data_IF_830412897310
#
_entry.id   IF_830412897310
#
_cell.length_a   1.000
_cell.length_b   1.000
_cell.length_c   1.000
_cell.angle_alpha   90.00
_cell.angle_beta   90.00
_cell.angle_gamma   90.00
#
_symmetry.space_group_name_H-M   'P 1'
#
loop_
_entity.id
_entity.type
_entity.pdbx_description
1 polymer ?
#
# COMPACT_ATOMS: atom_id res chain seq x y z
N UNK A 1 -15.77 50.77 -46.80
CA UNK A 1 -14.85 50.12 -47.72
C UNK A 1 -13.72 50.27 -46.20
N UNK A 2 -13.28 48.91 -45.80
CA UNK A 2 -11.97 48.08 -45.95
C UNK A 2 -12.22 46.88 -45.24
N UNK A 3 -11.96 45.83 -45.64
CA UNK A 3 -12.03 44.76 -45.64
C UNK A 3 -11.21 44.25 -43.92
N UNK A 4 -11.88 43.74 -43.31
CA UNK A 4 -11.51 42.07 -42.53
C UNK A 4 -10.32 41.26 -43.27
N UNK A 5 -9.54 41.00 -42.35
CA UNK A 5 -8.57 39.82 -42.23
C UNK A 5 -8.54 39.28 -40.92
N UNK A 6 -9.30 37.53 -41.16
CA UNK A 6 -9.37 36.97 -40.30
C UNK A 6 -7.92 36.05 -39.55
N UNK A 7 -7.76 36.35 -38.53
CA UNK A 7 -6.90 35.27 -37.70
C UNK A 7 -7.32 33.96 -37.50
N UNK A 8 -6.41 33.14 -38.33
CA UNK A 8 -6.62 31.74 -38.10
C UNK A 8 -6.32 30.84 -36.66
N UNK A 9 -7.54 30.35 -36.22
CA UNK A 9 -7.19 29.59 -34.64
C UNK A 9 -6.08 29.09 -34.58
N UNK A 10 -4.83 28.58 -34.43
CA UNK A 10 -3.78 27.72 -34.16
C UNK A 10 -4.87 26.89 -33.20
N UNK A 11 -5.57 26.33 -33.62
CA UNK A 11 -5.85 25.32 -32.54
C UNK A 11 -5.20 23.48 -33.37
N UNK A 12 -3.62 23.81 -32.82
CA UNK A 12 -3.39 22.68 -32.96
C UNK A 12 -1.91 22.44 -31.57
N UNK A 13 -1.64 21.48 -31.76
CA UNK A 13 -0.75 20.82 -30.68
C UNK A 13 -0.95 20.86 -29.22
N UNK A 14 -1.66 20.41 -28.13
CA UNK A 14 -1.34 19.89 -27.19
C UNK A 14 -1.45 18.15 -27.19
N UNK A 15 -0.45 17.73 -28.08
CA UNK A 15 0.00 15.93 -27.62
C UNK A 15 0.55 16.22 -26.57
N UNK A 16 -0.22 15.52 -25.65
CA UNK A 16 0.64 15.40 -24.33
C UNK A 16 1.57 14.16 -24.74
N UNK A 17 2.51 13.90 -24.90
CA UNK A 17 3.62 13.22 -24.37
C UNK A 17 3.65 12.61 -23.03
N UNK A 18 2.50 11.80 -22.56
CA UNK A 18 2.97 10.84 -21.37
C UNK A 18 3.99 10.23 -21.60
N UNK A 19 5.51 10.53 -21.03
CA UNK A 19 6.43 9.60 -21.15
C UNK A 19 6.22 9.18 -19.62
N UNK A 20 6.09 8.27 -19.94
CA UNK A 20 6.38 6.92 -18.63
C UNK A 20 8.13 7.01 -18.08
N UNK A 21 8.19 7.91 -16.86
CA UNK A 21 9.57 7.75 -16.42
C UNK A 21 9.61 7.18 -15.53
N UNK A 22 9.79 5.89 -15.86
CA UNK A 22 10.58 4.64 -14.80
C UNK A 22 12.18 5.11 -14.46
N UNK A 23 11.64 6.41 -13.55
CA UNK A 23 12.61 6.92 -12.91
C UNK A 23 12.91 6.08 -11.35
N UNK A 24 14.00 4.79 -11.50
CA UNK A 24 15.00 3.99 -10.30
C UNK A 24 15.24 5.35 -9.97
N UNK A 25 15.20 5.37 -8.72
CA UNK A 25 15.47 6.15 -7.31
C UNK A 25 16.61 5.39 -6.72
N UNK A 26 17.72 5.67 -6.95
CA UNK A 26 18.92 5.32 -5.80
C UNK A 26 19.35 6.47 -5.47
N UNK A 27 18.49 6.23 -4.14
CA UNK A 27 19.05 7.52 -2.90
C UNK A 27 20.15 7.09 -2.02
N UNK A 28 21.10 7.73 -2.76
CA UNK A 28 22.64 7.69 -1.69
C UNK A 28 21.79 8.61 -0.40
N UNK A 29 21.77 8.40 0.67
CA UNK A 29 21.74 8.81 1.59
C UNK A 29 22.82 9.35 2.77
N UNK A 30 23.09 10.49 2.78
CA UNK A 30 23.90 11.59 3.61
C UNK A 30 23.30 11.41 5.17
N UNK A 31 24.06 10.66 5.97
CA UNK A 31 23.94 10.71 7.31
C UNK A 31 23.49 12.56 8.01
N UNK A 32 22.08 13.10 7.72
CA UNK A 32 21.83 13.98 8.45
C UNK A 32 20.01 13.53 9.31
N UNK A 33 20.17 13.90 10.44
CA UNK A 33 18.90 13.38 11.23
C UNK A 33 18.07 14.47 10.66
N UNK A 34 16.91 14.36 9.66
CA UNK A 34 15.82 14.92 9.16
C UNK A 34 14.81 13.45 9.40
N UNK A 35 13.65 14.33 10.09
CA UNK A 35 12.55 13.55 9.79
C UNK A 35 12.04 13.47 8.80
N UNK A 36 11.99 12.52 7.64
CA UNK A 36 11.71 12.82 6.04
C UNK A 36 10.71 11.69 6.25
N UNK A 37 9.63 12.99 5.72
CA UNK A 37 7.68 12.59 5.96
C UNK A 37 7.59 12.02 4.49
N UNK A 38 8.04 10.92 4.32
CA UNK A 38 7.88 9.89 2.82
C UNK A 38 6.27 9.92 2.69
N UNK A 39 5.54 10.94 2.10
CA UNK A 39 3.91 10.61 1.56
C UNK A 39 4.29 9.77 0.20
N UNK A 40 3.64 8.45 0.39
CA UNK A 40 3.76 7.41 -0.58
C UNK A 40 2.17 7.76 -0.76
N UNK A 41 2.09 8.24 -2.56
CA UNK A 41 0.62 8.63 -3.13
C UNK A 41 0.10 7.16 -2.39
N UNK A 42 -0.64 7.23 -2.44
CA UNK A 42 -2.06 5.76 -2.85
C UNK A 42 -2.35 5.82 -4.13
N UNK A 43 -1.60 4.97 -4.98
CA UNK A 43 -2.37 4.25 -6.53
C UNK A 43 -2.52 3.21 -6.05
N UNK A 44 -3.97 3.17 -6.70
CA UNK A 44 -4.66 2.03 -6.59
C UNK A 44 -4.20 1.56 -8.04
N UNK A 45 -3.01 0.54 -7.71
CA UNK A 45 -2.23 -0.65 -8.88
C UNK A 45 -3.46 -1.30 -9.34
N UNK A 46 -3.41 -0.77 -11.08
CA UNK A 46 -4.44 -1.58 -11.42
C UNK A 46 -3.82 -2.32 -12.58
N UNK A 47 -3.36 -3.46 -12.52
CA UNK A 47 -2.75 -4.02 -13.75
C UNK A 47 -3.07 -5.53 -14.41
N UNK A 48 -3.75 -5.65 -15.42
CA UNK A 48 -3.91 -5.90 -16.80
C UNK A 48 -3.10 -7.10 -16.79
N UNK A 49 -3.18 -8.31 -16.24
CA UNK A 49 -2.51 -9.86 -17.06
C UNK A 49 -3.19 -10.02 -18.10
N UNK A 50 -2.58 -10.32 -19.62
CA UNK A 50 -3.06 -11.00 -20.65
C UNK A 50 -2.34 -12.23 -20.81
N UNK A 51 -2.94 -13.04 -20.71
CA UNK A 51 -2.59 -14.74 -20.92
C UNK A 51 -3.05 -14.99 -22.39
N UNK A 52 -2.48 -15.56 -23.21
CA UNK A 52 -2.72 -16.56 -24.24
C UNK A 52 -2.27 -17.33 -23.83
N UNK A 53 -3.31 -18.52 -23.45
CA UNK A 53 -3.43 -19.80 -23.48
C UNK A 53 -3.09 -20.50 -24.97
N UNK A 54 -2.09 -21.05 -24.96
CA UNK A 54 -1.81 -22.33 -26.14
C UNK A 54 -2.42 -23.71 -25.93
N UNK A 55 -3.07 -23.82 -26.37
CA UNK A 55 -3.77 -25.02 -26.32
C UNK A 55 -4.99 -25.45 -25.53
N UNK A 56 -6.34 -25.00 -26.61
CA UNK A 56 -7.90 -25.45 -25.96
C UNK A 56 -8.58 -23.92 -26.00
N UNK A 57 -8.42 -22.87 -26.83
CA UNK A 57 -9.42 -22.13 -27.07
C UNK A 57 -10.13 -21.37 -26.12
N UNK A 58 -8.87 -20.63 -25.37
CA UNK A 58 -10.03 -19.83 -23.91
C UNK A 58 -9.15 -18.49 -24.38
N UNK A 59 -8.96 -17.87 -25.01
CA UNK A 59 -8.86 -16.34 -25.00
C UNK A 59 -9.38 -15.39 -24.10
N UNK A 60 -8.88 -14.55 -22.81
CA UNK A 60 -9.69 -14.12 -21.91
C UNK A 60 -8.49 -13.26 -20.97
N UNK A 61 -9.18 -11.93 -20.59
CA UNK A 61 -8.15 -11.14 -19.24
C UNK A 61 -8.85 -11.50 -18.02
N UNK A 62 -7.89 -11.86 -17.32
CA UNK A 62 -8.18 -11.50 -15.94
C UNK A 62 -7.61 -10.62 -15.04
N UNK A 63 -8.11 -9.74 -14.81
CA UNK A 63 -7.35 -8.29 -13.79
C UNK A 63 -7.43 -8.59 -12.52
N UNK A 64 -6.62 -8.81 -11.95
CA UNK A 64 -6.83 -8.25 -10.40
C UNK A 64 -6.80 -6.79 -9.68
N UNK A 65 -7.40 -6.40 -8.81
CA UNK A 65 -7.14 -5.27 -8.32
C UNK A 65 -6.75 -5.59 -6.58
N UNK A 66 -5.57 -4.92 -6.29
CA UNK A 66 -5.03 -4.92 -4.79
C UNK A 66 -5.06 -3.58 -4.30
N UNK A 67 -5.68 -3.74 -2.74
CA UNK A 67 -5.73 -2.04 -2.39
C UNK A 67 -4.17 -2.30 -1.89
N UNK A 68 -3.43 -0.55 -2.19
CA UNK A 68 -2.54 -0.69 -1.43
C UNK A 68 -2.11 0.83 -0.58
N UNK A 69 -1.06 1.00 0.08
CA UNK A 69 -0.23 -0.34 0.38
C UNK A 69 -0.13 -1.31 1.38
N UNK A 70 0.81 -2.41 0.75
CA UNK A 70 0.88 -3.16 2.02
C UNK A 70 2.03 -3.61 3.03
N UNK A 71 1.63 -3.72 4.26
CA UNK A 71 2.88 -2.98 5.46
C UNK A 71 2.31 -4.07 5.97
N UNK A 72 3.33 -5.59 6.42
CA UNK A 72 3.60 -6.05 7.19
C UNK A 72 4.46 -6.47 8.64
N UNK A 73 4.14 -6.75 9.97
CA UNK A 73 5.11 -6.60 10.66
C UNK A 73 4.69 -7.59 11.73
N UNK A 74 5.47 -8.52 12.65
CA UNK A 74 5.65 -9.46 13.67
C UNK A 74 4.48 -8.76 14.05
N UNK A 75 3.26 -9.77 14.95
CA UNK A 75 2.40 -10.28 15.30
C UNK A 75 1.30 -9.41 14.75
N UNK A 76 1.28 -8.39 13.65
CA UNK A 76 0.09 -8.70 13.42
C UNK A 76 0.02 -8.98 11.82
N UNK A 77 -1.45 -9.06 11.50
CA UNK A 77 -1.89 -9.76 10.35
C UNK A 77 -2.64 -8.68 9.69
N UNK A 78 -2.41 -8.34 8.04
CA UNK A 78 -2.91 -7.84 7.46
C UNK A 78 -3.88 -8.11 6.47
N UNK A 79 -4.80 -7.65 6.43
CA UNK A 79 -6.14 -8.50 5.66
C UNK A 79 -6.59 -7.15 4.45
N UNK A 80 -6.27 -7.51 3.14
CA UNK A 80 -6.60 -6.84 2.28
C UNK A 80 -7.77 -7.75 1.10
N UNK A 81 -8.54 -6.72 0.56
CA UNK A 81 -9.24 -7.60 -0.70
C UNK A 81 -8.52 -7.35 -1.98
N UNK A 82 -8.72 -8.91 -2.53
CA UNK A 82 -8.24 -8.96 -3.64
C UNK A 82 -9.40 -9.36 -4.73
N UNK A 83 -9.52 -8.29 -5.49
CA UNK A 83 -10.86 -8.47 -6.75
C UNK A 83 -10.47 -8.83 -7.75
N UNK A 84 -11.00 -10.01 -8.46
CA UNK A 84 -10.55 -10.38 -9.69
C UNK A 84 -11.94 -9.57 -10.64
N UNK A 85 -11.77 -9.46 -12.31
CA UNK A 85 -12.87 -9.31 -13.24
C UNK A 85 -12.19 -10.26 -14.40
N UNK A 86 -12.86 -11.48 -14.55
CA UNK A 86 -12.73 -12.03 -15.80
C UNK A 86 -13.53 -11.49 -17.06
N UNK A 87 -12.73 -10.87 -18.12
CA UNK A 87 -13.08 -10.40 -19.36
C UNK A 87 -13.16 -11.62 -20.54
N UNK A 88 -14.10 -11.91 -21.62
CA UNK A 88 -13.68 -12.95 -22.75
C UNK A 88 -14.14 -14.89 -21.63
N UNK A 89 -13.31 -15.58 -22.58
CA UNK A 89 -13.86 -16.92 -22.54
C UNK A 89 -13.01 -17.64 -20.96
N UNK A 90 -12.63 -16.82 -19.90
CA UNK A 90 -12.28 -17.56 -19.05
C UNK A 90 -13.18 -17.26 -17.72
N UNK A 91 -13.21 -19.02 -17.67
CA UNK A 91 -14.35 -20.06 -16.69
C UNK A 91 -13.64 -20.97 -15.88
N UNK A 92 -14.50 -21.37 -15.04
CA UNK A 92 -13.67 -22.64 -14.16
C UNK A 92 -13.38 -21.96 -12.75
N UNK A 93 -12.73 -23.09 -12.07
CA UNK A 93 -12.13 -23.01 -10.44
C UNK A 93 -10.56 -22.55 -10.61
N UNK A 94 -10.28 -21.33 -9.95
CA UNK A 94 -8.84 -20.88 -9.73
C UNK A 94 -8.59 -20.74 -8.62
N UNK A 95 -7.24 -21.66 -8.39
CA UNK A 95 -6.44 -21.95 -6.79
C UNK A 95 -5.97 -20.61 -6.90
N UNK A 96 -5.70 -20.06 -5.92
CA UNK A 96 -4.95 -18.71 -5.67
C UNK A 96 -4.00 -19.09 -4.70
N UNK A 97 -2.21 -18.21 -5.30
CA UNK A 97 -1.59 -18.75 -4.13
C UNK A 97 -0.91 -17.08 -4.10
N UNK A 98 0.29 -16.70 -3.57
CA UNK A 98 1.23 -15.65 -3.55
C UNK A 98 2.66 -16.07 -3.42
N UNK A 99 3.54 -15.70 -4.06
CA UNK A 99 5.07 -15.80 -4.01
C UNK A 99 5.81 -14.82 -4.49
N UNK A 100 6.74 -15.06 -3.90
CA UNK A 100 7.87 -13.79 -3.84
C UNK A 100 7.89 -12.71 -2.32
N UNK A 101 7.37 -13.38 -1.28
CA UNK A 101 7.53 -12.46 -0.37
C UNK A 101 8.29 -12.61 -0.08
N UNK A 102 8.75 -12.11 1.18
CA UNK A 102 9.72 -11.63 1.65
C UNK A 102 9.67 -12.87 2.65
N UNK A 103 11.35 -13.02 3.04
CA UNK A 103 11.64 -14.20 4.41
C UNK A 103 10.99 -14.04 5.13
N UNK A 104 9.92 -15.23 5.67
CA UNK A 104 8.95 -15.33 7.06
C UNK A 104 7.62 -14.45 6.99
N UNK A 105 7.67 -14.16 5.41
CA UNK A 105 6.39 -13.80 5.53
C UNK A 105 5.83 -14.83 4.82
N UNK A 106 4.33 -14.61 4.97
CA UNK A 106 3.39 -15.79 4.42
C UNK A 106 1.84 -15.08 3.93
N UNK A 107 1.39 -15.75 2.77
CA UNK A 107 -0.26 -14.96 2.71
C UNK A 107 -1.06 -16.24 2.82
N UNK A 108 -2.30 -16.25 3.19
CA UNK A 108 -3.33 -17.16 2.87
C UNK A 108 -4.96 -16.58 2.08
N UNK A 109 -5.89 -17.11 1.52
CA UNK A 109 -6.73 -16.48 0.73
C UNK A 109 -7.65 -17.07 1.14
N UNK A 110 -8.80 -16.46 1.59
CA UNK A 110 -10.60 -16.68 1.95
C UNK A 110 -11.69 -16.16 0.79
N UNK A 111 -12.05 -17.01 0.11
CA UNK A 111 -11.86 -18.54 -0.16
C UNK A 111 -10.39 -18.62 -1.18
N UNK A 112 -9.34 -19.45 -0.61
CA UNK A 112 -8.33 -20.39 -1.06
C UNK A 112 -8.56 -20.26 -2.76
N UNK A 113 -9.80 -20.16 -3.21
CA UNK A 113 -10.11 -20.10 -4.84
C UNK A 113 -11.30 -19.84 -5.29
N UNK A 114 -11.17 -19.53 -6.52
CA UNK A 114 -12.37 -18.26 -7.28
C UNK A 114 -13.13 -18.92 -8.69
N UNK A 115 -14.36 -19.39 -8.69
CA UNK A 115 -15.10 -19.79 -9.68
C UNK A 115 -15.39 -18.52 -10.72
N UNK A 116 -14.85 -18.46 -11.57
CA UNK A 116 -15.67 -17.93 -12.83
C UNK A 116 -16.28 -18.07 -13.59
N UNK A 117 -17.42 -18.13 -13.71
CA UNK A 117 -18.61 -18.03 -14.65
C UNK A 117 -18.20 -16.43 -15.43
N UNK A 118 -18.05 -16.65 -17.18
CA UNK A 118 -17.56 -15.58 -17.99
C UNK A 118 -18.14 -14.51 -17.52
N UNK A 119 -17.39 -12.99 -17.04
CA UNK A 119 -17.91 -11.52 -17.42
C UNK A 119 -18.44 -11.60 -15.59
N UNK A 120 -18.08 -12.19 -14.72
CA UNK A 120 -18.61 -12.12 -13.27
C UNK A 120 -16.76 -11.58 -12.61
N UNK A 121 -17.05 -10.59 -11.53
CA UNK A 121 -16.41 -10.28 -10.85
C UNK A 121 -16.55 -11.11 -9.22
N UNK A 122 -15.38 -11.52 -8.82
CA UNK A 122 -15.17 -11.85 -7.60
C UNK A 122 -13.88 -11.28 -6.75
N UNK A 123 -14.21 -11.74 -5.13
CA UNK A 123 -13.19 -10.53 -4.36
C UNK A 123 -12.71 -11.61 -3.16
N UNK A 124 -11.56 -11.55 -2.57
CA UNK A 124 -11.25 -12.98 -1.44
C UNK A 124 -10.67 -11.99 -0.93
N UNK A 125 -10.54 -12.47 0.60
CA UNK A 125 -9.35 -11.91 1.17
C UNK A 125 -7.99 -12.35 1.11
N UNK A 126 -7.31 -11.60 0.73
CA UNK A 126 -5.41 -12.30 0.98
C UNK A 126 -4.78 -11.65 2.77
N UNK A 127 -4.84 -12.46 3.22
CA UNK A 127 -4.36 -12.16 4.66
C UNK A 127 -2.79 -12.44 4.82
N UNK A 128 -1.79 -11.19 4.82
CA UNK A 128 -0.44 -11.33 5.41
C UNK A 128 -0.07 -11.72 6.54
N UNK A 129 1.01 -12.22 7.23
CA UNK A 129 1.55 -12.68 7.92
C UNK A 129 2.76 -13.15 8.32
N UNK A 130 3.45 -11.74 9.30
CA UNK A 130 5.03 -11.79 8.99
C UNK A 130 5.13 -12.70 10.82
N UNK A 131 6.25 -13.41 10.42
CA UNK A 131 7.03 -13.77 11.62
C UNK A 131 7.95 -13.26 12.05
N UNK A 132 8.45 -13.52 13.77
CA UNK A 132 9.27 -12.45 14.65
C UNK A 132 10.72 -12.59 14.20
N UNK A 133 10.76 -13.47 13.12
CA UNK A 133 12.24 -13.21 11.83
C UNK A 133 11.97 -12.82 10.83
N UNK A 134 10.83 -12.26 10.30
CA UNK A 134 10.84 -12.11 9.26
C UNK A 134 11.91 -11.17 8.63
N UNK A 135 12.08 -10.72 7.39
CA UNK A 135 13.39 -10.06 6.79
C UNK A 135 12.52 -8.51 6.53
N UNK A 136 13.26 -7.81 7.12
CA UNK A 136 12.84 -6.66 6.94
C UNK A 136 13.47 -5.82 5.37
N UNK A 137 12.64 -5.53 4.42
CA UNK A 137 12.65 -5.11 3.44
C UNK A 137 11.39 -4.93 2.43
N UNK A 138 11.70 -3.99 1.23
CA UNK A 138 10.73 -3.70 0.80
C UNK A 138 10.93 -4.30 -0.72
N UNK A 139 10.11 -5.08 -1.50
CA UNK A 139 9.85 -6.19 -1.82
C UNK A 139 8.21 -5.97 -3.14
N UNK A 140 9.14 -6.91 -4.39
CA UNK A 140 7.75 -7.06 -4.72
C UNK A 140 7.56 -8.47 -4.38
N UNK A 141 5.82 -8.98 -4.79
CA UNK A 141 5.24 -10.32 -4.19
C UNK A 141 4.52 -10.22 -5.61
N UNK A 142 3.82 -11.57 -5.77
CA UNK A 142 3.02 -11.98 -6.67
C UNK A 142 1.69 -12.54 -6.08
N UNK A 143 0.46 -12.27 -6.62
CA UNK A 143 -0.68 -13.12 -6.45
C UNK A 143 -0.59 -13.79 -8.02
N UNK A 144 -1.11 -14.95 -7.76
CA UNK A 144 -1.05 -16.09 -8.80
C UNK A 144 -2.85 -16.92 -8.77
N UNK A 145 -3.40 -16.89 -10.05
CA UNK A 145 -4.63 -17.77 -10.04
C UNK A 145 -4.10 -18.65 -11.12
N UNK A 146 -4.26 -20.09 -10.68
CA UNK A 146 -4.04 -21.14 -11.57
C UNK A 146 -5.20 -22.01 -11.62
N UNK A 147 -5.44 -22.53 -12.81
CA UNK A 147 -6.58 -23.54 -13.09
C UNK A 147 -5.73 -24.27 -14.57
N UNK A 148 -5.37 -25.73 -13.87
CA UNK A 148 -4.86 -26.44 -15.04
C UNK A 148 -3.38 -26.09 -15.24
N UNK A 149 -2.84 -25.95 -16.59
CA UNK A 149 -1.94 -24.96 -17.42
C UNK A 149 -2.24 -23.09 -17.42
N UNK A 150 -3.21 -22.80 -16.84
CA UNK A 150 -3.46 -21.26 -17.34
C UNK A 150 -2.81 -20.98 -15.53
N UNK A 151 -2.06 -19.67 -16.13
CA UNK A 151 -1.41 -18.84 -14.95
C UNK A 151 -1.79 -17.71 -15.11
N UNK A 152 -2.71 -16.86 -13.84
CA UNK A 152 -2.56 -15.40 -14.11
C UNK A 152 -1.69 -15.18 -13.24
N UNK A 153 -1.07 -14.04 -13.23
CA UNK A 153 0.06 -13.31 -11.95
C UNK A 153 0.01 -11.89 -12.40
N UNK A 154 -0.61 -11.14 -11.08
CA UNK A 154 -0.50 -9.58 -10.63
C UNK A 154 0.73 -9.45 -9.83
N UNK A 155 1.70 -9.15 -10.14
CA UNK A 155 2.70 -8.49 -9.10
C UNK A 155 2.09 -7.30 -8.16
N UNK A 156 2.44 -7.02 -7.06
CA UNK A 156 2.09 -6.27 -6.55
C UNK A 156 3.05 -5.60 -4.69
N UNK A 157 3.86 -4.16 -5.07
CA UNK A 157 4.99 -3.77 -3.85
C UNK A 157 4.48 -4.11 -2.27
N UNK A 158 5.16 -4.80 -1.07
CA UNK A 158 4.93 -5.03 0.05
C UNK A 158 6.18 -4.58 0.86
N UNK A 159 5.95 -4.01 2.00
CA UNK A 159 7.46 -4.15 2.72
C UNK A 159 6.91 -4.41 3.73
N UNK A 160 7.98 -5.16 4.52
CA UNK A 160 8.05 -6.01 5.82
C UNK A 160 9.02 -4.93 6.82
N UNK A 161 8.07 -4.68 8.19
CA UNK A 161 8.83 -3.61 9.08
C UNK A 161 8.85 -4.68 10.27
N UNK A 162 10.17 -4.26 10.89
CA UNK A 162 10.04 -4.71 12.19
C UNK A 162 8.99 -4.09 13.21
N UNK A 163 8.21 -3.40 13.13
CA UNK A 163 7.00 -2.51 14.22
C UNK A 163 6.22 -1.65 13.02
N UNK A 164 4.93 -2.02 13.48
CA UNK A 164 4.15 -1.07 12.82
C UNK A 164 2.63 -0.76 13.73
N UNK A 165 2.23 0.76 13.97
CA UNK A 165 1.06 1.02 14.28
C UNK A 165 -0.39 1.46 13.31
N UNK A 166 -1.18 0.80 13.37
CA UNK A 166 -2.34 1.06 12.10
C UNK A 166 -3.14 2.27 12.91
N UNK A 167 -3.45 3.34 12.14
CA UNK A 167 -4.83 4.06 12.93
C UNK A 167 -5.51 3.80 11.69
N UNK A 168 -6.64 3.18 12.58
CA UNK A 168 -7.87 2.59 12.14
C UNK A 168 -8.95 2.64 13.24
N UNK A 169 -9.97 3.07 12.97
CA UNK A 169 -11.39 3.37 13.58
C UNK A 169 -11.42 4.39 14.27
N UNK A 170 -10.27 5.38 14.04
CA UNK A 170 -9.86 6.68 15.38
C UNK A 170 -9.50 6.10 16.39
N UNK A 171 -8.38 5.20 15.96
CA UNK A 171 -7.46 4.76 16.83
C UNK A 171 -5.98 4.31 16.79
N UNK A 172 -4.54 4.12 17.42
CA UNK A 172 -4.16 3.79 17.23
C UNK A 172 -3.79 1.83 17.93
N UNK A 173 -3.53 1.18 16.69
CA UNK A 173 -3.04 -0.13 17.07
C UNK A 173 -2.13 -0.54 16.33
N UNK A 174 -1.86 -1.52 17.58
CA UNK A 174 -2.01 -1.33 19.08
C UNK A 174 -1.65 0.21 19.47
N UNK A 175 -2.51 0.63 20.55
CA UNK A 175 -2.20 2.01 21.38
C UNK A 175 -0.76 2.17 22.24
N UNK A 176 -0.11 0.84 22.48
CA UNK A 176 1.50 0.48 23.30
C UNK A 176 2.02 -0.73 22.66
N UNK A 177 2.90 0.07 22.17
CA UNK A 177 3.96 -1.06 21.40
C UNK A 177 5.21 -0.95 22.36
N UNK A 178 5.90 -2.48 22.10
CA UNK A 178 7.42 -2.20 22.98
C UNK A 178 8.46 -2.83 21.55
N UNK A 179 9.50 -1.96 21.58
CA UNK A 179 10.39 -2.38 20.62
C UNK A 179 12.15 -1.62 21.28
N UNK A 180 13.06 -2.58 20.79
CA UNK A 180 14.66 -2.62 21.17
C UNK A 180 14.73 -0.89 20.50
N UNK A 181 15.67 -0.11 21.29
CA UNK A 181 16.29 1.13 21.24
C UNK A 181 17.25 0.34 19.39
N UNK A 182 16.84 1.65 18.67
CA UNK A 182 17.42 1.75 17.00
C UNK A 182 15.81 1.13 16.18
N UNK A 183 15.35 1.18 16.91
CA UNK A 183 13.97 -0.04 15.47
C UNK A 183 13.46 1.52 14.87
N UNK A 184 12.72 1.14 13.69
CA UNK A 184 11.93 2.06 13.41
C UNK A 184 10.72 1.65 13.44
N UNK A 185 9.88 2.33 13.90
CA UNK A 185 8.78 2.29 13.97
C UNK A 185 7.75 3.08 12.60
N UNK A 186 6.78 2.15 12.16
CA UNK A 186 6.03 2.75 11.48
C UNK A 186 4.47 3.05 11.56
N UNK A 187 3.71 3.94 11.46
CA UNK A 187 2.02 4.53 11.02
C UNK A 187 1.74 4.67 10.09
N UNK A 188 0.27 3.17 9.71
CA UNK A 188 -0.18 3.42 8.33
C UNK A 188 -1.62 3.66 8.58
N UNK A 189 -2.18 4.97 8.18
CA UNK A 189 -3.35 5.20 8.18
C UNK A 189 -4.04 4.71 7.04
N UNK A 190 -5.41 4.14 7.97
CA UNK A 190 -6.13 3.15 7.21
C UNK A 190 -7.57 3.93 7.04
N UNK A 191 -8.10 4.65 7.85
CA UNK A 191 -9.19 5.58 7.87
C UNK A 191 -9.28 6.47 6.49
N UNK A 192 -10.15 6.24 5.97
CA UNK A 192 -10.94 6.94 5.08
C UNK A 192 -10.86 8.55 5.41
N UNK A 193 -10.21 9.28 5.58
CA UNK A 193 -10.60 10.00 6.17
C UNK A 193 -10.79 11.27 4.83
N UNK A 194 -12.27 11.79 5.30
CA UNK A 194 -12.62 12.79 3.69
C UNK A 194 -11.79 13.89 3.86
N UNK A 195 -10.99 14.45 4.12
CA UNK A 195 -10.20 15.43 3.45
C UNK A 195 -8.95 15.37 3.20
N UNK A 196 -8.81 16.91 2.61
CA UNK A 196 -7.50 17.25 1.85
C UNK A 196 -6.47 17.10 2.94
N UNK A 197 -5.26 16.96 2.84
CA UNK A 197 -4.31 17.35 3.77
C UNK A 197 -4.43 18.63 4.50
N UNK A 198 -4.11 18.73 5.60
CA UNK A 198 -3.81 19.65 6.61
C UNK A 198 -5.54 20.20 6.94
N UNK A 199 -6.89 20.00 6.28
CA UNK A 199 -8.05 20.57 6.82
C UNK A 199 -8.62 19.37 7.25
N UNK A 200 -9.19 19.27 8.73
CA UNK A 200 -10.24 18.77 9.40
C UNK A 200 -10.81 17.13 9.10
N UNK A 201 -9.75 16.48 8.94
CA UNK A 201 -9.63 14.80 8.62
C UNK A 201 -8.84 14.04 8.51
N UNK A 202 -7.26 14.51 8.21
CA UNK A 202 -6.33 14.40 8.72
C UNK A 202 -5.96 13.38 10.00
N UNK A 203 -5.25 12.32 10.00
CA UNK A 203 -4.45 12.30 11.07
C UNK A 203 -3.39 12.93 11.15
N UNK A 204 -2.63 12.49 12.86
CA UNK A 204 -1.18 12.72 12.32
C UNK A 204 -0.64 12.01 13.66
N UNK A 205 0.66 12.02 13.87
CA UNK A 205 1.64 11.15 14.92
C UNK A 205 2.45 12.18 15.51
N UNK A 206 1.69 12.29 16.73
CA UNK A 206 3.01 13.66 17.20
C UNK A 206 3.46 13.14 18.45
N UNK A 207 4.78 13.66 19.13
CA UNK A 207 5.18 13.01 20.15
C UNK A 207 4.52 13.98 21.34
N UNK A 208 4.40 13.89 22.64
CA UNK A 208 3.46 14.79 23.33
C UNK A 208 4.81 15.64 24.15
N UNK A 209 6.29 15.03 24.12
CA UNK A 209 7.38 15.91 24.02
C UNK A 209 8.00 16.62 23.15
N UNK A 210 7.60 16.79 21.64
CA UNK A 210 7.76 17.60 20.87
C UNK A 210 8.86 16.83 20.18
N UNK A 211 9.03 15.85 20.21
CA UNK A 211 10.94 15.03 19.93
C UNK A 211 10.60 14.49 18.35
N UNK A 212 9.03 13.91 17.57
CA UNK A 212 8.42 14.14 16.88
C UNK A 212 7.59 14.22 16.29
N UNK A 213 7.17 14.69 15.01
CA UNK A 213 5.65 14.80 14.42
C UNK A 213 5.68 14.50 12.58
N UNK A 214 4.50 13.53 12.48
CA UNK A 214 4.24 13.48 11.15
C UNK A 214 3.90 15.20 10.47
N UNK A 215 3.50 16.10 11.03
CA UNK A 215 3.10 16.92 10.48
C UNK A 215 1.60 16.94 10.76
N UNK A 216 0.51 18.18 11.55
CA UNK A 216 -0.92 18.33 11.74
C UNK A 216 -1.82 17.70 10.73
N UNK A 217 -2.53 16.61 10.80
CA UNK A 217 -3.49 16.55 9.89
C UNK A 217 -2.79 15.92 8.64
N UNK A 218 -1.39 15.65 8.54
CA UNK A 218 -1.32 15.58 7.10
C UNK A 218 -1.10 13.80 6.96
N UNK A 219 -1.53 12.88 7.51
CA UNK A 219 -1.82 11.47 7.15
C UNK A 219 -3.01 11.41 6.83
N UNK A 220 -3.15 10.68 5.39
CA UNK A 220 -4.72 10.48 4.85
C UNK A 220 -4.61 9.10 4.34
N UNK A 221 -6.03 8.79 4.35
CA UNK A 221 -5.68 7.52 4.25
C UNK A 221 -4.74 6.78 3.39
N UNK A 222 -4.38 5.45 3.49
CA UNK A 222 -2.89 4.70 3.09
C UNK A 222 -1.75 5.30 3.24
N UNK A 223 -1.33 7.01 3.97
CA UNK A 223 -0.14 7.42 4.17
C UNK A 223 0.63 6.74 5.45
N UNK A 224 1.69 6.70 5.00
CA UNK A 224 2.88 6.25 5.57
C UNK A 224 3.38 6.99 7.13
N UNK A 225 4.01 7.14 8.02
CA UNK A 225 4.73 8.05 8.77
C UNK A 225 5.97 7.03 9.63
N UNK A 226 7.44 7.09 9.39
CA UNK A 226 8.08 6.75 10.35
C UNK A 226 8.81 7.42 10.74
N UNK A 227 9.40 6.46 12.53
CA UNK A 227 10.10 7.17 13.41
C UNK A 227 11.31 6.68 13.89
N UNK A 228 12.37 6.88 13.88
CA UNK A 228 13.17 5.56 14.57
C UNK A 228 13.71 5.91 16.51
N UNK A 229 13.32 4.82 17.22
CA UNK A 229 13.43 5.23 18.44
C UNK A 229 14.90 4.91 19.25
N UNK A 230 15.49 5.74 19.20
CA UNK A 230 16.99 5.62 19.32
C UNK A 230 17.27 5.33 21.11
N UNK A 231 17.05 5.30 21.99
CA UNK A 231 17.23 6.10 23.51
C UNK A 231 15.71 4.62 23.80
N UNK A 232 16.36 4.23 24.86
CA UNK A 232 15.66 3.79 25.64
C UNK A 232 14.30 4.45 26.50
N UNK A 233 13.46 4.19 26.81
CA UNK A 233 12.37 5.31 27.73
C UNK A 233 10.44 5.19 26.88
N UNK A 234 10.02 5.68 27.55
CA UNK A 234 8.57 5.51 27.60
C UNK A 234 8.39 7.02 26.50
N UNK A 235 7.89 6.91 24.89
CA UNK A 235 7.29 8.22 24.45
C UNK A 235 6.19 7.54 24.35
N UNK A 236 5.19 8.45 24.63
CA UNK A 236 4.08 9.09 24.73
C UNK A 236 3.83 9.61 23.23
N UNK A 237 2.81 9.85 22.64
CA UNK A 237 2.38 10.29 21.33
C UNK A 237 0.86 10.27 21.01
N UNK A 238 0.37 11.32 20.05
CA UNK A 238 -1.17 11.69 19.96
C UNK A 238 -1.76 12.21 18.73
N UNK A 239 -2.56 12.00 18.09
CA UNK A 239 -2.92 13.09 17.05
C UNK A 239 -2.80 14.49 17.24
N UNK A 240 -2.07 15.47 16.92
CA UNK A 240 -2.60 16.49 17.22
C UNK A 240 -3.96 17.28 16.77
N UNK A 241 -4.45 16.06 15.35
CA UNK A 241 -5.75 17.01 14.91
C UNK A 241 -6.86 15.85 15.47
N UNK A 242 -6.56 15.26 16.63
CA UNK A 242 -7.65 14.40 16.61
C UNK A 242 -7.09 13.92 18.59
N UNK A 243 -7.36 15.02 19.15
CA UNK A 243 -6.42 15.07 20.70
C UNK A 243 -6.80 13.51 21.71
N UNK A 244 -8.12 13.17 21.22
CA UNK A 244 -8.13 11.89 22.12
C UNK A 244 -7.69 10.62 21.33
N UNK A 245 -7.04 10.46 20.41
CA UNK A 245 -6.25 9.30 19.67
C UNK A 245 -5.12 9.33 20.62
N UNK A 246 -4.44 8.68 21.46
CA UNK A 246 -3.54 8.34 21.71
C UNK A 246 -2.52 7.23 21.70
N UNK A 247 -1.00 7.01 21.79
CA UNK A 247 -0.84 5.73 22.19
C UNK A 247 0.97 5.98 22.78
N UNK A 248 1.79 4.74 22.95
CA UNK A 248 2.62 4.84 23.10
C UNK A 248 3.65 4.00 22.96
N UNK A 249 5.12 4.22 22.64
CA UNK A 249 5.96 3.61 22.58
C UNK A 249 7.25 3.20 23.78
N UNK A 250 7.50 2.43 23.68
CA UNK A 250 8.10 1.48 25.27
C UNK A 250 9.29 1.05 24.32
N UNK A 251 10.64 1.91 24.48
CA UNK A 251 11.86 1.28 24.07
C UNK A 251 12.46 0.69 25.16
N UNK A 252 12.60 -0.80 25.19
CA UNK A 252 14.04 -1.31 25.56
C UNK A 252 15.36 -0.85 25.07
N UNK A 253 16.46 -1.24 26.04
CA UNK A 253 17.74 -1.09 26.06
C UNK A 253 18.13 -2.38 25.55
#
# INVERSE_FOLDING_TARGET
>A
MKQSRRGVSSMLALLVVVVVIAAAFYVEIPMVASSSTTSLASTSSTTTATTTASSGGSTGTLTFKIAQPLIVAPGQDESVSVTFSAIGSISGNYTLNASGLPSGVTATFQPSSVDFPSGLTSSVTMTLSAASGAAVVNSTANVQATAGSSVFTQSFPIMSVQALVLIQGNAFKPNSLTVAAGTKVYWLDLDATGGEVGVNGGHDVTAVDGSFSSGTGNLVQYSIYGHTFATAGTVQYKSAAQPSITGQVVVTG
#
